data_IF_360006646755
#
_entry.id   IF_360006646755
#
_cell.length_a   1.000
_cell.length_b   1.000
_cell.length_c   1.000
_cell.angle_alpha   90.00
_cell.angle_beta   90.00
_cell.angle_gamma   90.00
#
_symmetry.space_group_name_H-M   'P 1'
#
loop_
_entity.id
_entity.type
_entity.pdbx_description
1 polymer ?
#
# COMPACT_ATOMS: atom_id res chain seq x y z
N UNK A 1 -3.03 8.98 16.02
CA UNK A 1 -1.47 8.37 16.11
C UNK A 1 -2.38 7.42 14.55
N UNK A 2 -1.83 7.96 13.40
CA UNK A 2 -2.20 7.38 11.95
C UNK A 2 -1.42 6.43 11.77
N UNK A 3 -2.09 5.23 11.95
CA UNK A 3 -1.44 3.82 11.06
C UNK A 3 -0.63 4.04 9.92
N UNK A 4 -0.25 4.37 9.13
CA UNK A 4 -0.17 4.57 7.36
C UNK A 4 1.03 3.33 6.96
N UNK A 5 0.31 2.18 6.19
CA UNK A 5 0.69 0.76 5.82
C UNK A 5 0.96 1.23 4.25
N UNK A 6 1.95 0.42 3.80
CA UNK A 6 2.06 1.08 2.46
C UNK A 6 2.42 -0.56 1.84
N UNK A 7 1.90 -1.18 0.94
CA UNK A 7 2.00 -2.41 0.28
C UNK A 7 3.54 -2.00 -1.20
N UNK A 8 4.55 -2.16 -1.04
CA UNK A 8 5.50 -1.76 -1.55
C UNK A 8 6.12 -2.87 -2.06
N UNK A 9 6.94 -2.39 -3.47
CA UNK A 9 8.00 -3.55 -4.39
C UNK A 9 9.36 -2.22 -4.53
N UNK A 10 10.58 -2.22 -4.27
CA UNK A 10 11.29 -1.69 -5.01
C UNK A 10 11.58 -1.78 -6.74
N UNK A 11 11.10 -2.67 -7.14
CA UNK A 11 11.39 -2.71 -9.03
C UNK A 11 10.17 -1.66 -9.62
N UNK A 12 9.46 -0.91 -8.86
CA UNK A 12 7.85 -0.21 -9.08
C UNK A 12 8.59 1.49 -8.99
N UNK A 13 8.54 2.51 -10.05
CA UNK A 13 8.92 3.34 -9.53
C UNK A 13 8.05 3.83 -9.33
N UNK A 14 6.43 4.13 -9.39
CA UNK A 14 5.66 4.81 -8.68
C UNK A 14 5.87 5.05 -7.34
N UNK A 15 5.30 2.96 -6.46
CA UNK A 15 5.81 2.92 -5.65
C UNK A 15 6.90 3.22 -4.69
N UNK A 16 8.15 3.49 -5.29
CA UNK A 16 9.26 4.18 -4.36
C UNK A 16 8.70 5.98 -4.45
N UNK A 17 8.16 6.32 -5.32
CA UNK A 17 7.70 7.90 -5.05
C UNK A 17 6.40 7.74 -3.98
N UNK A 18 6.11 6.98 -3.89
CA UNK A 18 4.84 7.01 -2.87
C UNK A 18 5.20 7.07 -1.96
N UNK A 19 6.28 5.74 -1.09
CA UNK A 19 7.15 5.62 -0.19
C UNK A 19 7.65 7.06 0.32
N UNK A 20 8.30 7.45 -0.67
CA UNK A 20 9.31 8.67 -0.16
C UNK A 20 7.97 10.08 0.23
N UNK A 21 7.33 10.03 -0.94
CA UNK A 21 6.03 11.17 -0.31
C UNK A 21 5.62 10.76 1.11
N UNK A 22 5.27 10.15 1.85
CA UNK A 22 4.59 9.22 2.64
C UNK A 22 5.97 9.95 3.67
N UNK A 23 7.53 9.75 3.64
CA UNK A 23 8.36 10.07 4.68
C UNK A 23 8.52 11.38 4.46
N UNK A 24 8.51 12.17 3.60
CA UNK A 24 8.39 13.81 3.50
C UNK A 24 7.92 13.96 3.92
N UNK A 25 6.16 13.50 4.54
CA UNK A 25 5.64 14.04 5.35
C UNK A 25 5.86 14.06 6.87
N UNK A 26 7.08 13.47 7.23
CA UNK A 26 7.10 13.13 8.44
C UNK A 26 6.71 12.39 9.27
N UNK A 27 5.79 10.97 8.40
CA UNK A 27 5.57 9.71 8.66
C UNK A 27 5.96 8.59 8.37
N UNK A 28 6.91 7.73 9.45
CA UNK A 28 7.52 6.68 8.62
C UNK A 28 6.21 5.60 8.94
N UNK A 29 5.69 5.16 7.65
CA UNK A 29 4.45 3.89 7.48
C UNK A 29 4.91 2.72 7.68
N UNK A 30 4.25 1.63 7.93
CA UNK A 30 4.37 0.02 7.97
C UNK A 30 4.77 -0.56 6.31
N UNK A 31 5.91 -0.59 6.14
CA UNK A 31 5.92 -1.47 4.96
C UNK A 31 5.66 -2.78 4.76
N UNK A 32 4.47 -3.13 3.61
CA UNK A 32 4.92 -4.71 3.23
C UNK A 32 5.36 -5.38 2.05
N UNK A 33 5.86 -5.76 2.16
CA UNK A 33 6.64 -6.52 0.68
C UNK A 33 5.33 -7.13 0.20
N UNK A 34 4.79 -6.88 -0.53
CA UNK A 34 3.12 -7.74 -1.05
C UNK A 34 3.68 -8.78 -1.91
N UNK A 35 4.63 -8.93 -2.53
CA UNK A 35 5.05 -10.08 -3.22
C UNK A 35 5.44 -11.51 -2.74
N UNK A 36 5.95 -11.16 -1.34
CA UNK A 36 6.25 -12.05 -0.38
C UNK A 36 5.55 -12.03 0.91
N UNK A 37 4.52 -11.12 1.21
CA UNK A 37 3.89 -11.44 2.10
C UNK A 37 2.56 -10.82 1.65
N UNK A 38 1.86 -11.90 0.72
CA UNK A 38 0.58 -11.06 -0.12
C UNK A 38 -0.33 -10.76 1.44
N UNK A 39 -1.35 -9.85 0.82
CA UNK A 39 -2.72 -10.00 2.03
C UNK A 39 -3.44 -10.94 1.67
N UNK A 40 -3.96 -11.10 2.70
CA UNK A 40 -5.07 -12.73 2.98
C UNK A 40 -6.55 -11.77 1.88
N UNK A 41 -6.95 -13.01 1.70
CA UNK A 41 -8.29 -12.60 0.66
C UNK A 41 -9.19 -11.65 1.71
N UNK A 42 -9.94 -11.60 2.69
CA UNK A 42 -10.42 -10.83 3.50
C UNK A 42 -9.98 -9.25 3.68
N UNK A 43 -8.43 -9.36 4.07
CA UNK A 43 -7.65 -7.58 4.01
C UNK A 43 -7.68 -7.14 2.43
N UNK A 44 -8.08 -7.93 1.41
CA UNK A 44 -7.78 -7.62 0.00
C UNK A 44 -9.02 -6.88 -0.06
N UNK A 45 -9.76 -7.98 0.20
CA UNK A 45 -11.67 -7.47 0.28
C UNK A 45 -11.59 -5.79 0.43
N UNK A 46 -10.92 -5.83 2.34
CA UNK A 46 -11.85 -4.60 2.48
C UNK A 46 -10.30 -3.65 1.98
N UNK A 47 -9.43 -3.68 1.40
CA UNK A 47 -8.73 -2.55 0.61
C UNK A 47 -9.23 -2.32 -0.79
N UNK A 48 -9.45 -3.41 -1.64
CA UNK A 48 -10.42 -2.87 -2.56
C UNK A 48 -11.80 -2.37 -2.29
N UNK A 49 -12.41 -2.73 -1.57
CA UNK A 49 -13.74 -1.73 -0.64
C UNK A 49 -13.30 -0.16 -0.36
N UNK A 50 -12.12 0.18 -0.01
CA UNK A 50 -11.83 0.94 0.49
C UNK A 50 -11.62 2.18 -0.68
N UNK A 51 -10.63 1.43 -2.10
CA UNK A 51 -10.59 2.22 -3.32
C UNK A 51 -11.89 2.82 -3.65
N UNK A 52 -12.86 2.68 -3.37
CA UNK A 52 -14.15 2.85 -4.17
C UNK A 52 -14.45 2.27 -5.38
N UNK A 53 -13.11 1.70 -5.69
CA UNK A 53 -13.04 1.26 -7.64
C UNK A 53 -14.07 -0.01 -7.89
N UNK A 54 -14.21 -0.71 -9.13
CA UNK A 54 -14.48 -1.60 -9.10
C UNK A 54 -13.05 -2.93 -9.46
N UNK A 55 -12.90 -3.92 -9.35
CA UNK A 55 -11.78 -4.80 -8.49
C UNK A 55 -10.70 -4.82 -10.01
N UNK A 56 -11.45 -4.55 -10.94
CA UNK A 56 -11.05 -4.33 -12.34
C UNK A 56 -9.79 -2.97 -12.23
N UNK A 57 -10.08 -2.06 -11.88
CA UNK A 57 -9.81 -0.67 -12.04
C UNK A 57 -9.26 0.00 -10.53
N UNK A 58 -8.85 -0.93 -9.57
CA UNK A 58 -8.49 -1.33 -8.36
C UNK A 58 -7.26 -1.13 -8.25
#
# INVERSE_FOLDING_TARGET
MTDITIYHTPNCGTSRNTLAMIRNSGIEPRVIKYLKIPPSRVELMALIAATGKPVRDA
#
